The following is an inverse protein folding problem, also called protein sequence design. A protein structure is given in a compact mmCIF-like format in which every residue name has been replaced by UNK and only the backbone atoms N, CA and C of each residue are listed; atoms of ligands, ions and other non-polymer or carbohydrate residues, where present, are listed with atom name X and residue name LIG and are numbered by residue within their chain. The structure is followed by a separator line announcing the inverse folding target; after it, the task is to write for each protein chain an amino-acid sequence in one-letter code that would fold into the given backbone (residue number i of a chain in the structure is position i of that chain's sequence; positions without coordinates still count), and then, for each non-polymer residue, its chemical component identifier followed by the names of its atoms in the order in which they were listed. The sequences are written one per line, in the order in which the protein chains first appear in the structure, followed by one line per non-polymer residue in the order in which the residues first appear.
data_IF_086429711239
#
_entry.id   IF_086429711239
#
_cell.length_a   1.000
_cell.length_b   1.000
_cell.length_c   1.000
_cell.angle_alpha   90.00
_cell.angle_beta   90.00
_cell.angle_gamma   90.00
#
_symmetry.space_group_name_H-M   'P 1'
#
loop_
_entity.id
_entity.type
_entity.pdbx_description
1 polymer ?
#
# COMPACT_ATOMS: atom_id res chain seq x y z
N UNK A 1 37.86 11.99 -6.93
CA UNK A 1 37.75 10.55 -6.20
C UNK A 1 36.49 10.81 -5.76
N UNK A 2 35.69 9.65 -5.54
CA UNK A 2 34.59 9.53 -5.07
C UNK A 2 33.22 10.86 -5.57
N UNK A 3 31.93 10.96 -6.84
CA UNK A 3 31.53 9.54 -6.97
C UNK A 3 29.89 10.03 -6.34
N UNK A 4 29.47 10.67 -8.18
CA UNK A 4 28.13 10.86 -8.23
C UNK A 4 27.20 10.18 -7.97
N UNK A 5 26.66 9.96 -6.71
CA UNK A 5 25.75 8.95 -6.43
C UNK A 5 23.79 9.68 -6.25
N UNK A 6 23.74 10.97 -7.54
CA UNK A 6 22.84 11.18 -7.62
C UNK A 6 21.89 10.29 -7.99
N UNK A 7 21.09 8.95 -7.44
CA UNK A 7 19.67 9.10 -7.35
C UNK A 7 19.43 8.35 -8.73
N UNK A 8 19.53 6.99 -8.08
CA UNK A 8 18.47 6.14 -9.06
C UNK A 8 17.53 5.85 -8.70
N UNK A 9 16.53 6.42 -8.92
CA UNK A 9 15.38 7.15 -8.77
C UNK A 9 14.79 5.87 -9.80
N UNK A 10 14.33 4.64 -9.81
CA UNK A 10 14.20 3.59 -10.64
C UNK A 10 12.34 4.80 -10.70
N UNK A 11 12.52 4.90 -11.99
CA UNK A 11 10.94 5.68 -12.61
C UNK A 11 10.15 4.74 -12.02
N UNK A 12 9.21 5.30 -10.95
CA UNK A 12 7.88 5.27 -10.48
C UNK A 12 6.72 5.55 -11.71
N UNK A 13 6.03 4.83 -12.16
CA UNK A 13 4.82 5.41 -13.10
C UNK A 13 3.80 6.32 -12.25
N UNK A 14 3.55 7.80 -12.68
CA UNK A 14 2.65 8.21 -12.23
C UNK A 14 1.54 7.23 -12.00
N UNK A 15 1.29 7.67 -10.21
CA UNK A 15 0.11 6.52 -9.77
C UNK A 15 0.79 5.76 -9.13
N UNK A 16 1.66 5.65 -8.75
CA UNK A 16 2.35 4.21 -7.93
C UNK A 16 3.60 5.24 -6.97
N UNK A 17 3.33 4.54 -5.50
CA UNK A 17 3.96 4.47 -4.53
C UNK A 17 5.22 3.32 -4.16
N UNK A 18 6.34 3.44 -4.10
CA UNK A 18 7.12 2.49 -3.19
C UNK A 18 7.20 2.88 -1.62
N UNK A 19 6.65 1.67 -1.56
CA UNK A 19 6.88 1.45 0.48
C UNK A 19 7.90 0.41 0.56
N UNK A 20 8.35 0.76 2.19
CA UNK A 20 9.13 -0.43 2.94
C UNK A 20 8.61 -0.57 3.95
N UNK A 21 8.47 -1.94 4.10
CA UNK A 21 7.67 -2.74 5.02
C UNK A 21 8.77 -3.67 5.95
N UNK A 22 8.85 -3.78 7.19
CA UNK A 22 9.44 -4.90 7.82
C UNK A 22 9.75 -4.42 8.89
N UNK A 23 10.60 -4.78 9.82
CA UNK A 23 11.47 -4.68 11.29
C UNK A 23 12.94 -4.45 11.24
N UNK A 24 13.15 -3.28 11.22
CA UNK A 24 14.67 -2.84 11.33
C UNK A 24 15.82 -4.30 12.00
N UNK A 25 15.54 -4.54 12.94
CA UNK A 25 16.12 -5.04 13.64
C UNK A 25 16.20 -6.95 13.29
N UNK A 26 15.67 -7.21 12.08
CA UNK A 26 16.19 -8.31 11.61
C UNK A 26 17.25 -8.36 11.12
N UNK A 27 18.64 -8.86 11.53
CA UNK A 27 19.61 -9.40 10.43
C UNK A 27 19.82 -10.09 9.54
N UNK A 28 19.56 -9.41 8.76
CA UNK A 28 19.01 -10.21 7.02
C UNK A 28 17.81 -9.64 6.44
N UNK A 29 17.87 -9.04 5.43
CA UNK A 29 16.46 -8.72 4.42
C UNK A 29 14.93 -7.99 5.43
N UNK A 30 15.35 -7.53 6.26
CA UNK A 30 14.65 -6.88 7.65
C UNK A 30 13.70 -5.86 7.08
N UNK A 31 13.93 -5.52 5.62
CA UNK A 31 12.93 -4.65 5.12
C UNK A 31 12.45 -4.97 3.67
N UNK A 32 11.11 -5.19 3.47
CA UNK A 32 10.88 -5.48 1.84
C UNK A 32 10.51 -4.07 1.31
N UNK A 33 10.47 -4.16 0.00
CA UNK A 33 10.62 -2.89 -1.05
C UNK A 33 9.13 -3.32 -1.87
N UNK A 34 7.75 -2.95 -1.77
CA UNK A 34 6.90 -3.04 -2.29
C UNK A 34 6.28 -1.60 -2.90
N UNK A 35 5.46 -1.90 -3.84
CA UNK A 35 5.16 -0.94 -5.23
C UNK A 35 3.37 -0.63 -5.03
N UNK A 36 3.10 -0.12 -5.00
CA UNK A 36 1.84 -0.13 -4.59
C UNK A 36 0.68 1.36 -5.43
N UNK A 37 -0.22 1.47 -5.70
CA UNK A 37 -0.99 2.39 -6.39
C UNK A 37 -1.56 3.31 -5.24
N UNK A 38 -1.25 4.51 -5.61
CA UNK A 38 -1.54 5.46 -4.72
C UNK A 38 -2.84 5.80 -4.02
N UNK A 39 -3.57 5.06 -5.09
CA UNK A 39 -5.20 5.21 -4.84
C UNK A 39 -4.96 3.65 -3.62
N UNK A 40 -4.06 3.61 -2.98
CA UNK A 40 -3.86 2.35 -1.28
C UNK A 40 -4.02 3.67 -0.31
N UNK A 41 -3.65 4.88 -0.32
CA UNK A 41 -2.94 5.82 0.27
C UNK A 41 -4.86 6.31 0.62
N UNK A 42 -5.81 6.28 0.25
CA UNK A 42 -6.83 7.06 -0.13
C UNK A 42 -7.68 5.86 1.11
N UNK A 43 -7.58 4.70 1.10
CA UNK A 43 -7.86 3.65 1.89
C UNK A 43 -7.84 3.82 3.40
N UNK A 44 -8.82 3.77 4.06
CA UNK A 44 -8.72 3.97 5.71
C UNK A 44 -7.52 3.01 6.35
N UNK A 45 -7.69 1.96 6.24
CA UNK A 45 -7.14 0.65 6.00
C UNK A 45 -5.35 1.94 6.20
N UNK A 46 -5.19 2.04 5.28
CA UNK A 46 -3.61 2.52 4.93
C UNK A 46 -3.49 4.44 5.71
N UNK A 47 -4.26 4.85 5.27
CA UNK A 47 -4.35 6.29 6.17
C UNK A 47 -4.13 5.92 7.50
N UNK A 48 -4.53 4.59 8.77
CA UNK A 48 -4.26 4.34 10.21
C UNK A 48 -2.31 3.90 9.91
N UNK A 49 -2.13 3.10 9.31
CA UNK A 49 -0.80 2.71 8.68
C UNK A 49 0.54 4.09 8.51
N UNK A 50 -0.17 4.79 7.84
CA UNK A 50 0.54 6.22 7.11
C UNK A 50 0.93 6.89 8.32
N UNK A 51 -0.36 7.33 9.44
CA UNK A 51 -0.43 7.73 10.61
C UNK A 51 1.13 7.24 11.55
N UNK A 52 1.07 6.20 11.63
CA UNK A 52 1.72 5.14 12.34
C UNK A 52 2.97 5.47 11.78
N UNK A 53 3.25 5.87 10.79
CA UNK A 53 4.43 5.56 10.19
C UNK A 53 5.20 6.71 10.32
N UNK A 54 4.23 8.09 9.85
CA UNK A 54 4.17 9.45 10.09
C UNK A 54 4.74 9.45 11.83
N UNK A 55 3.95 8.61 12.94
CA UNK A 55 4.40 9.12 14.11
C UNK A 55 5.86 8.58 15.04
N UNK A 56 6.09 7.23 14.34
CA UNK A 56 7.37 6.06 14.44
C UNK A 56 8.54 6.94 13.46
N UNK A 57 8.48 7.23 12.42
CA UNK A 57 10.00 7.58 11.74
C UNK A 57 9.67 8.89 10.49
N UNK A 58 8.71 9.81 11.32
CA UNK A 58 8.92 11.08 10.69
C UNK A 58 8.50 11.31 9.33
N UNK A 59 8.45 12.58 9.08
CA UNK A 59 8.42 12.90 7.54
C UNK A 59 10.02 13.29 6.77
N UNK A 60 10.31 12.06 6.61
CA UNK A 60 11.47 12.03 5.62
C UNK A 60 11.37 12.20 4.60
N UNK A 61 11.16 13.01 3.27
CA UNK A 61 10.89 13.82 2.59
C UNK A 61 11.98 13.18 1.26
N UNK A 62 12.44 12.35 1.74
CA UNK A 62 14.02 11.67 0.88
C UNK A 62 14.37 10.16 0.75
N UNK A 63 13.00 9.65 0.74
CA UNK A 63 12.80 7.84 0.40
C UNK A 63 11.17 7.31 -0.01
N UNK A 64 11.45 6.07 -0.29
CA UNK A 64 10.21 5.26 -0.30
C UNK A 64 9.84 5.40 0.99
N UNK A 65 8.20 5.07 1.40
CA UNK A 65 7.34 5.71 2.54
C UNK A 65 7.87 4.17 3.48
N UNK A 66 8.55 4.42 4.71
CA UNK A 66 8.10 3.51 5.71
C UNK A 66 7.03 3.13 6.41
N UNK A 67 6.50 1.56 6.01
CA UNK A 67 5.21 1.39 7.10
C UNK A 67 5.84 0.61 8.27
N UNK A 68 5.13 0.51 9.74
CA UNK A 68 5.65 0.34 10.60
C UNK A 68 4.84 -1.12 11.11
N UNK A 69 4.77 -1.98 9.56
CA UNK A 69 3.73 -3.14 10.14
C UNK A 69 4.95 -4.52 9.27
N UNK A 70 4.61 -5.55 10.07
CA UNK A 70 5.19 -6.52 9.57
C UNK A 70 4.86 -6.85 7.61
N UNK A 71 5.66 -7.45 6.89
CA UNK A 71 5.61 -8.08 5.62
C UNK A 71 3.91 -8.58 5.42
N UNK A 72 4.12 -9.71 6.02
CA UNK A 72 2.97 -10.49 6.07
C UNK A 72 1.40 -9.51 6.40
N UNK A 73 1.79 -8.77 7.45
CA UNK A 73 0.20 -7.84 7.69
C UNK A 73 -0.12 -6.93 6.04
N UNK A 74 1.00 -6.49 5.72
CA UNK A 74 0.72 -5.50 4.69
C UNK A 74 0.79 -6.23 3.55
N UNK A 75 1.42 -7.30 3.57
CA UNK A 75 0.37 -8.40 2.13
C UNK A 75 -1.05 -8.61 2.32
N UNK A 76 -1.74 -9.42 3.63
CA UNK A 76 -2.79 -8.73 3.78
C UNK A 76 -4.02 -8.36 3.85
N UNK A 77 -3.26 -6.63 4.26
CA UNK A 77 -4.09 -5.47 3.37
C UNK A 77 -4.05 -4.94 2.26
N UNK A 78 -3.07 -5.41 1.25
CA UNK A 78 -2.84 -5.08 0.27
C UNK A 78 -4.14 -6.07 -0.25
N UNK A 79 -4.35 -7.36 0.00
CA UNK A 79 -5.33 -8.32 -0.46
C UNK A 79 -6.53 -7.82 -0.06
N UNK A 80 -6.82 -7.65 0.94
CA UNK A 80 -8.02 -6.78 1.29
C UNK A 80 -8.56 -5.47 0.57
N UNK A 81 -7.96 -4.73 0.41
CA UNK A 81 -7.87 -3.62 -0.91
C UNK A 81 -8.16 -3.52 -2.47
N UNK A 82 -7.39 -5.00 -2.47
CA UNK A 82 -7.45 -5.21 -3.58
C UNK A 82 -8.85 -6.45 -4.10
N UNK A 83 -9.19 -6.83 -2.73
CA UNK A 83 -10.80 -7.62 -3.12
C UNK A 83 -11.66 -6.70 -2.88
N UNK A 84 -11.83 -5.79 -2.22
CA UNK A 84 -12.52 -4.15 -2.24
C UNK A 84 -12.90 -3.26 -3.37
N UNK A 85 -11.75 -2.92 -4.13
CA UNK A 85 -12.07 -2.61 -5.34
C UNK A 85 -12.29 -3.73 -6.47
N UNK A 86 -12.25 -4.79 -6.11
CA UNK A 86 -13.19 -5.71 -7.32
C UNK A 86 -14.76 -6.48 -7.06
N UNK A 87 -15.23 -6.19 -5.47
CA UNK A 87 -16.36 -6.23 -5.02
C UNK A 87 -17.43 -5.47 -5.44
N UNK A 88 -17.24 -4.34 -6.42
CA UNK A 88 -18.22 -3.00 -6.59
C UNK A 88 -19.32 -3.76 -8.10
N UNK A 89 -18.81 -4.92 -8.60
CA UNK A 89 -19.56 -5.61 -9.66
C UNK A 89 -20.15 -6.54 -9.74
N UNK A 90 -20.48 -7.37 -8.27
CA UNK A 90 -21.61 -8.24 -7.88
C UNK A 90 -22.40 -8.06 -7.88
N UNK A 91 -23.56 -6.44 -8.49
CA UNK A 91 -24.82 -5.83 -8.00
C UNK A 91 -25.50 -5.91 -9.42
N UNK A 92 -25.95 -7.25 -9.86
CA UNK A 92 -27.09 -7.62 -10.78
C UNK A 92 -26.96 -9.11 -11.38
N UNK A 93 -28.02 -9.67 -10.59
CA UNK A 93 -29.42 -10.57 -10.90
C UNK A 93 -29.89 -11.25 -10.40
N UNK A 94 -31.19 -10.74 -9.96
CA UNK A 94 -32.63 -12.12 -9.80
C UNK A 94 -33.39 -11.10 -8.87
N UNK A 95 -34.70 -10.53 -8.74
CA UNK A 95 -35.38 -11.33 -10.11
C UNK A 95 -36.36 -9.59 -10.13
N UNK A 96 -36.81 -9.32 -11.43
CA UNK A 96 -38.50 -8.87 -11.80
C UNK A 96 -39.48 -9.94 -12.04
N UNK A 97 -40.41 -9.90 -11.37
CA UNK A 97 -41.84 -9.10 -11.52
C UNK A 97 -42.83 -9.32 -11.40
N UNK A 98 -44.07 -8.65 -10.48
CA UNK A 98 -45.12 -8.93 -10.21
C UNK A 98 -45.97 -10.32 -10.93
N UNK A 99 -47.34 -10.26 -10.50
CA UNK A 99 -48.60 -11.08 -10.77
C UNK A 99 -49.74 -11.63 -10.12
N UNK A 100 -50.63 -10.64 -9.90
CA UNK A 100 -51.89 -10.08 -9.12
C UNK A 100 -53.16 -11.90 -9.83
N UNK A 101 -53.45 -12.26 -8.64
CA UNK A 101 -55.16 -12.94 -9.08
C UNK A 101 -55.78 -12.71 -7.74
#
# INVERSE_FOLDING_TARGET
MQGDQAEKRGKVKKGWLAVRVGQAEQHGDGFRRFVIPIAYLYHPLFQRLLEAARDTYGYSSAGPLWLPCSVDEFLRLRALVDQETAHSHSSSHRVHAGGYQ
#
